data_IF_768093462869
#
_entry.id   IF_768093462869
#
_cell.length_a   1.000
_cell.length_b   1.000
_cell.length_c   1.000
_cell.angle_alpha   90.00
_cell.angle_beta   90.00
_cell.angle_gamma   90.00
#
_symmetry.space_group_name_H-M   'P 1'
#
loop_
_entity.id
_entity.type
_entity.pdbx_description
1 polymer ?
#
# COMPACT_ATOMS: atom_id res chain seq x y z
N UNK A 1 49.14 3.67 -46.75
CA UNK A 1 47.53 3.85 -46.68
C UNK A 1 46.86 3.64 -45.97
N UNK A 2 46.33 4.78 -44.88
CA UNK A 2 46.15 4.59 -43.68
C UNK A 2 44.79 4.87 -43.38
N UNK A 3 43.89 4.12 -42.99
CA UNK A 3 42.56 4.02 -43.16
C UNK A 3 42.09 5.03 -42.14
N UNK A 4 41.85 6.15 -42.09
CA UNK A 4 40.99 6.65 -40.60
C UNK A 4 39.82 6.23 -40.32
N UNK A 5 39.42 5.71 -39.01
CA UNK A 5 38.39 5.67 -38.45
C UNK A 5 37.62 6.54 -38.00
N UNK A 6 36.54 6.65 -38.61
CA UNK A 6 35.72 8.01 -38.31
C UNK A 6 35.21 7.67 -36.76
N UNK A 7 35.19 8.27 -35.81
CA UNK A 7 34.55 8.27 -34.36
C UNK A 7 33.09 8.71 -34.72
N UNK A 8 32.27 7.76 -34.74
CA UNK A 8 31.22 8.03 -34.56
C UNK A 8 30.59 8.96 -33.36
N UNK A 9 29.91 9.88 -33.08
CA UNK A 9 30.05 10.82 -31.74
C UNK A 9 28.73 9.92 -31.22
N UNK A 10 29.24 9.66 -29.85
CA UNK A 10 27.92 9.57 -29.06
C UNK A 10 26.96 10.70 -28.57
N UNK A 11 25.58 10.40 -29.57
CA UNK A 11 24.59 11.04 -28.53
C UNK A 11 24.48 10.93 -27.06
N UNK A 12 24.94 11.05 -26.54
CA UNK A 12 24.03 10.82 -24.92
C UNK A 12 22.80 11.98 -25.03
N UNK A 13 21.85 10.64 -24.84
CA UNK A 13 20.34 11.45 -24.69
C UNK A 13 20.38 12.15 -23.12
N UNK A 14 20.98 13.37 -23.19
CA UNK A 14 20.54 14.39 -22.58
C UNK A 14 19.08 14.20 -21.34
N UNK A 15 18.61 13.47 -20.77
CA UNK A 15 17.23 13.60 -19.96
C UNK A 15 17.53 15.16 -19.25
N UNK A 16 16.14 15.42 -20.02
CA UNK A 16 16.11 17.46 -19.72
C UNK A 16 16.01 17.41 -18.19
N UNK A 17 16.86 18.39 -17.80
CA UNK A 17 16.96 18.40 -16.63
C UNK A 17 16.06 19.20 -15.94
N UNK A 18 15.83 18.47 -14.65
CA UNK A 18 14.30 18.42 -14.09
C UNK A 18 14.55 20.11 -13.09
N UNK A 19 13.85 20.61 -13.23
CA UNK A 19 14.01 22.31 -12.52
C UNK A 19 13.43 22.30 -11.16
N UNK A 20 14.90 23.20 -10.80
CA UNK A 20 15.11 23.30 -9.41
C UNK A 20 13.95 23.84 -8.98
N UNK A 21 13.04 23.13 -8.21
CA UNK A 21 11.85 23.74 -7.41
C UNK A 21 11.78 23.89 -6.10
N UNK A 22 11.68 24.50 -5.02
CA UNK A 22 11.45 24.29 -3.76
C UNK A 22 10.38 23.14 -3.50
N UNK A 23 10.50 22.59 -1.91
CA UNK A 23 9.15 21.60 -1.75
C UNK A 23 8.11 22.10 -2.05
N UNK A 24 7.57 23.61 -1.27
CA UNK A 24 6.74 24.13 -1.42
C UNK A 24 6.37 24.12 -2.85
N UNK A 25 6.95 24.79 -3.82
CA UNK A 25 5.98 24.92 -5.32
C UNK A 25 6.00 23.56 -5.79
N UNK A 26 6.66 22.72 -5.47
CA UNK A 26 6.36 21.12 -5.98
C UNK A 26 5.10 20.64 -5.14
N UNK A 27 5.15 21.10 -4.18
CA UNK A 27 3.30 20.42 -3.24
C UNK A 27 2.37 20.94 -4.11
N UNK A 28 2.28 22.65 -4.35
CA UNK A 28 1.62 23.09 -4.73
C UNK A 28 1.23 22.68 -6.35
N UNK A 29 2.14 22.13 -6.76
CA UNK A 29 1.86 22.00 -8.69
C UNK A 29 0.82 20.62 -8.64
N UNK A 30 1.39 19.70 -7.29
CA UNK A 30 0.60 18.08 -7.45
C UNK A 30 -0.39 18.52 -7.05
N UNK A 31 -0.85 19.39 -5.81
CA UNK A 31 -1.95 19.99 -5.75
C UNK A 31 -3.08 20.40 -6.72
N UNK A 32 -2.19 21.04 -7.21
CA UNK A 32 -2.92 21.90 -8.60
C UNK A 32 -3.60 20.58 -9.56
N UNK A 33 -2.43 19.69 -9.87
CA UNK A 33 -2.56 18.40 -10.62
C UNK A 33 -4.02 17.79 -10.16
N UNK A 34 -4.02 17.37 -8.71
CA UNK A 34 -4.71 16.59 -8.09
C UNK A 34 -6.34 17.21 -8.10
N UNK A 35 -6.38 18.98 -8.01
CA UNK A 35 -7.69 19.64 -8.23
C UNK A 35 -8.17 19.25 -9.95
N UNK A 36 -7.60 19.49 -10.78
CA UNK A 36 -7.77 19.54 -11.83
C UNK A 36 -8.19 18.02 -12.57
N UNK A 37 -7.71 17.18 -12.01
CA UNK A 37 -7.98 15.60 -11.93
C UNK A 37 -9.57 15.43 -11.49
N UNK A 38 -9.69 15.68 -10.49
CA UNK A 38 -10.98 15.88 -9.58
C UNK A 38 -12.11 16.58 -10.05
N UNK A 39 -11.98 18.34 -11.05
CA UNK A 39 -12.47 18.56 -11.79
C UNK A 39 -13.13 18.32 -12.46
N UNK A 40 -11.94 17.38 -13.68
CA UNK A 40 -12.47 16.63 -14.50
C UNK A 40 -13.11 15.54 -14.38
N UNK A 41 -13.61 14.33 -13.58
CA UNK A 41 -14.41 13.63 -12.75
C UNK A 41 -15.66 14.12 -12.60
N UNK A 42 -15.56 15.27 -11.70
CA UNK A 42 -16.61 15.93 -11.12
C UNK A 42 -17.69 16.07 -13.21
N UNK A 43 -16.92 16.58 -13.65
CA UNK A 43 -17.41 16.85 -14.94
C UNK A 43 -17.94 16.02 -15.76
N UNK A 44 -17.67 14.88 -15.50
CA UNK A 44 -18.34 13.85 -16.13
C UNK A 44 -17.10 12.51 -16.70
N UNK A 45 -16.16 13.63 -17.04
CA UNK A 45 -15.06 12.59 -17.69
C UNK A 45 -14.76 11.59 -16.88
N UNK A 46 -14.57 10.39 -18.28
CA UNK A 46 -13.88 8.94 -17.90
C UNK A 46 -12.73 9.31 -17.28
N UNK A 47 -12.09 8.16 -16.99
CA UNK A 47 -10.58 7.68 -15.88
C UNK A 47 -9.06 7.80 -16.65
N UNK A 48 -9.46 7.69 -18.41
CA UNK A 48 -8.58 7.91 -19.28
C UNK A 48 -8.82 9.42 -19.74
N UNK A 49 -9.67 10.36 -19.84
CA UNK A 49 -10.28 11.31 -20.44
C UNK A 49 -9.51 12.43 -18.89
N UNK A 50 -10.09 12.15 -17.63
CA UNK A 50 -8.63 12.94 -16.43
C UNK A 50 -7.39 12.72 -16.76
N UNK A 51 -7.13 11.33 -16.83
CA UNK A 51 -5.12 11.32 -16.70
C UNK A 51 -4.85 11.93 -17.74
N UNK A 52 -3.28 12.58 -17.30
CA UNK A 52 -2.52 13.18 -18.19
C UNK A 52 -1.18 12.25 -18.36
N UNK A 53 -1.57 11.22 -19.11
CA UNK A 53 0.26 10.71 -19.47
C UNK A 53 1.19 11.05 -19.68
N UNK A 54 1.50 12.14 -20.82
CA UNK A 54 1.99 12.39 -21.21
C UNK A 54 2.88 13.80 -20.25
N UNK A 55 2.05 14.23 -19.62
CA UNK A 55 2.38 14.89 -18.28
C UNK A 55 2.79 16.77 -18.87
N UNK A 56 1.85 16.61 -19.62
CA UNK A 56 1.94 17.94 -21.18
C UNK A 56 1.49 19.43 -19.94
N UNK A 57 0.62 19.46 -19.08
CA UNK A 57 -0.13 20.72 -18.29
C UNK A 57 1.21 20.33 -17.00
N UNK A 58 1.79 19.43 -16.40
CA UNK A 58 2.22 19.64 -15.26
C UNK A 58 3.74 19.66 -15.46
N UNK A 59 4.73 18.83 -16.47
CA UNK A 59 5.49 18.67 -16.78
C UNK A 59 6.26 17.68 -16.12
N UNK A 60 8.08 17.89 -16.17
CA UNK A 60 8.40 16.22 -15.90
C UNK A 60 8.44 16.22 -14.19
N UNK A 61 7.82 16.99 -13.37
CA UNK A 61 7.16 17.07 -11.72
C UNK A 61 6.16 16.21 -11.56
N UNK A 62 4.75 16.28 -13.03
CA UNK A 62 4.12 15.57 -12.84
C UNK A 62 3.84 14.53 -11.87
N UNK A 63 2.49 14.01 -11.02
CA UNK A 63 2.35 12.84 -10.77
C UNK A 63 2.70 11.65 -11.94
N UNK A 64 3.43 10.02 -11.72
CA UNK A 64 3.34 9.02 -12.76
C UNK A 64 1.67 8.79 -13.10
N UNK A 65 1.24 8.06 -14.10
CA UNK A 65 0.04 8.06 -14.79
C UNK A 65 -0.65 6.90 -13.10
N UNK A 66 0.08 5.93 -12.76
CA UNK A 66 -0.59 5.17 -11.74
C UNK A 66 -0.90 6.55 -10.52
N UNK A 67 -0.60 7.10 -10.37
CA UNK A 67 -0.78 8.11 -9.22
C UNK A 67 -2.10 8.66 -9.64
N UNK A 68 -2.11 9.15 -10.89
CA UNK A 68 -3.03 10.25 -11.55
C UNK A 68 -4.06 9.38 -11.63
N UNK A 69 -4.36 7.93 -11.91
CA UNK A 69 -5.03 7.31 -12.05
C UNK A 69 -5.76 6.78 -10.79
N UNK A 70 -5.24 6.90 -9.94
CA UNK A 70 -5.50 6.17 -8.81
C UNK A 70 -6.37 7.77 -7.91
N UNK A 71 -5.97 9.07 -8.42
CA UNK A 71 -6.23 10.31 -7.84
C UNK A 71 -7.71 10.77 -8.46
N UNK A 72 -7.82 9.75 -9.54
CA UNK A 72 -9.21 9.79 -10.59
C UNK A 72 -10.20 9.33 -9.92
N UNK A 73 -9.78 7.56 -9.29
CA UNK A 73 -10.71 6.34 -8.75
C UNK A 73 -10.94 7.51 -7.53
N UNK A 74 -10.27 7.87 -6.58
CA UNK A 74 -10.56 8.53 -5.73
C UNK A 74 -11.60 9.60 -5.85
N UNK A 75 -11.04 10.00 -6.73
CA UNK A 75 -12.38 11.36 -6.78
C UNK A 75 -13.88 10.52 -7.68
N UNK A 76 -13.63 9.89 -8.56
CA UNK A 76 -14.85 8.86 -9.20
C UNK A 76 -15.54 8.40 -7.06
N UNK A 77 -15.03 7.70 -6.64
CA UNK A 77 -15.48 7.25 -5.36
C UNK A 77 -16.33 8.32 -4.22
N UNK A 78 -15.61 9.53 -4.29
CA UNK A 78 -16.23 10.64 -4.07
C UNK A 78 -17.56 11.03 -4.47
N UNK A 79 -17.69 11.19 -6.11
CA UNK A 79 -18.95 11.86 -6.47
C UNK A 79 -19.92 10.96 -6.25
N UNK A 80 -19.72 9.37 -6.40
CA UNK A 80 -20.65 8.47 -5.98
C UNK A 80 -21.21 8.35 -4.73
N UNK A 81 -20.51 8.96 -3.74
CA UNK A 81 -20.93 9.17 -2.62
C UNK A 81 -20.15 7.89 -1.84
N UNK A 82 -19.13 7.54 -2.39
CA UNK A 82 -18.30 6.01 -1.71
C UNK A 82 -17.50 7.00 -0.83
N UNK A 83 -17.02 6.13 0.81
CA UNK A 83 -16.21 6.85 1.61
C UNK A 83 -14.88 6.16 1.46
N UNK A 84 -13.52 7.02 0.19
CA UNK A 84 -12.39 6.17 -0.02
C UNK A 84 -11.64 5.90 1.65
N UNK A 85 -12.21 6.68 2.88
CA UNK A 85 -11.32 6.35 4.19
C UNK A 85 -12.76 6.37 5.29
N UNK A 86 -13.47 5.27 4.78
CA UNK A 86 -14.32 5.24 5.76
C UNK A 86 -13.50 5.14 7.44
N UNK A 87 -14.48 5.67 8.33
CA UNK A 87 -14.25 6.08 9.67
C UNK A 87 -14.50 4.78 10.71
N UNK A 88 -15.35 3.79 9.43
CA UNK A 88 -15.76 2.35 10.84
C UNK A 88 -15.98 1.08 9.51
N UNK A 89 -15.76 0.58 9.95
CA UNK A 89 -16.28 -1.25 9.22
C UNK A 89 -16.35 -2.24 10.10
N UNK A 90 -17.43 -2.63 10.01
CA UNK A 90 -17.40 -4.00 10.76
C UNK A 90 -16.45 -5.07 10.80
N UNK A 91 -15.46 -5.38 11.38
CA UNK A 91 -14.51 -6.26 11.12
C UNK A 91 -14.51 -7.05 11.99
N UNK A 92 -15.06 -7.91 12.07
CA UNK A 92 -15.36 -8.89 13.12
C UNK A 92 -14.23 -9.95 13.85
N UNK A 93 -12.84 -10.30 12.57
CA UNK A 93 -12.12 -11.06 12.76
C UNK A 93 -11.09 -10.81 12.02
N UNK A 94 -10.10 -10.92 12.73
CA UNK A 94 -8.52 -10.74 11.92
C UNK A 94 -8.32 -11.84 11.03
N UNK A 95 -7.22 -11.46 10.12
CA UNK A 95 -6.93 -12.65 9.20
C UNK A 95 -6.52 -13.57 9.91
N UNK A 96 -5.77 -13.67 10.58
CA UNK A 96 -4.70 -14.35 11.66
C UNK A 96 -5.92 -15.30 12.37
N UNK A 97 -7.26 -14.85 13.10
CA UNK A 97 -7.40 -15.21 13.74
C UNK A 97 -8.52 -16.64 12.66
N UNK A 98 -8.84 -16.51 11.56
CA UNK A 98 -9.39 -17.08 10.67
C UNK A 98 -8.73 -17.99 10.14
N UNK A 99 -7.28 -17.69 10.00
CA UNK A 99 -6.29 -18.77 9.52
C UNK A 99 -6.23 -19.60 10.49
N UNK A 100 -5.99 -19.50 11.94
CA UNK A 100 -5.72 -20.19 12.87
C UNK A 100 -6.97 -21.17 13.36
N UNK A 101 -8.32 -20.68 13.05
CA UNK A 101 -9.38 -21.26 13.42
C UNK A 101 -9.85 -22.46 11.81
N UNK A 102 -9.53 -22.25 10.76
CA UNK A 102 -9.91 -22.86 9.66
C UNK A 102 -8.52 -23.44 8.90
N UNK A 103 -7.67 -23.38 8.99
CA UNK A 103 -6.40 -23.43 8.28
C UNK A 103 -5.98 -25.20 8.26
N UNK A 104 -6.21 -25.48 7.31
CA UNK A 104 -6.60 -27.29 7.11
C UNK A 104 -7.35 -27.79 7.78
N UNK A 105 -8.59 -27.57 7.74
CA UNK A 105 -9.99 -28.00 8.22
C UNK A 105 -10.76 -28.39 7.32
N UNK A 106 -11.04 -27.63 6.66
CA UNK A 106 -11.72 -27.97 5.74
C UNK A 106 -10.96 -28.61 4.40
N UNK A 107 -12.11 -28.94 3.73
CA UNK A 107 -12.08 -29.94 2.55
C UNK A 107 -11.98 -28.72 1.31
N UNK A 108 -11.75 -29.72 0.10
CA UNK A 108 -11.92 -28.72 -1.01
C UNK A 108 -12.87 -28.52 -1.58
N UNK A 109 -13.48 -27.21 -2.00
CA UNK A 109 -15.10 -27.24 -2.43
C UNK A 109 -15.81 -26.99 -0.52
N UNK A 110 -15.53 -27.11 0.53
CA UNK A 110 -16.25 -27.19 1.42
C UNK A 110 -16.91 -26.47 2.60
N UNK A 111 -17.81 -25.52 2.16
CA UNK A 111 -18.39 -24.59 2.48
C UNK A 111 -18.87 -24.19 4.15
N UNK A 112 -18.57 -23.18 4.77
CA UNK A 112 -18.98 -22.99 6.01
C UNK A 112 -20.19 -21.92 6.31
N UNK A 113 -20.82 -22.09 7.28
CA UNK A 113 -22.29 -21.06 7.70
C UNK A 113 -21.63 -19.62 8.05
N UNK A 114 -20.13 -19.81 8.49
CA UNK A 114 -19.95 -18.48 9.71
C UNK A 114 -19.50 -17.20 8.99
N UNK A 115 -20.31 -16.60 9.15
CA UNK A 115 -19.51 -15.15 8.31
C UNK A 115 -19.00 -14.49 9.34
N UNK A 116 -17.66 -13.93 8.75
CA UNK A 116 -16.64 -12.97 8.73
C UNK A 116 -16.70 -11.75 7.87
N UNK A 117 -16.32 -11.02 8.92
CA UNK A 117 -15.92 -9.42 8.35
C UNK A 117 -14.05 -9.21 8.82
N UNK A 118 -13.24 -9.24 7.88
CA UNK A 118 -12.08 -9.04 7.57
C UNK A 118 -11.51 -7.34 6.41
N UNK A 119 -10.70 -7.34 7.47
CA UNK A 119 -9.27 -5.98 6.72
C UNK A 119 -8.61 -6.59 6.36
N UNK A 120 -7.74 -6.16 5.23
CA UNK A 120 -6.45 -6.17 4.51
C UNK A 120 -6.17 -5.51 3.64
N UNK A 121 -4.78 -5.73 3.29
CA UNK A 121 -4.43 -4.91 2.04
C UNK A 121 -4.03 -6.12 1.02
N UNK A 122 -4.36 -5.42 -0.16
CA UNK A 122 -4.76 -6.07 -1.84
C UNK A 122 -3.10 -6.36 -2.15
N UNK A 123 -2.69 -7.80 -2.20
CA UNK A 123 -1.39 -8.18 -2.97
C UNK A 123 -1.52 -8.84 -4.09
N UNK A 124 -2.28 -8.97 -4.64
CA UNK A 124 -3.01 -9.88 -5.66
C UNK A 124 -4.86 -9.22 -6.31
N UNK A 125 -4.62 -9.26 -7.52
CA UNK A 125 -5.57 -9.73 -7.87
C UNK A 125 -6.18 -9.87 -9.25
N UNK A 126 -7.11 -10.73 -9.62
CA UNK A 126 -7.19 -11.54 -10.53
C UNK A 126 -8.79 -11.42 -11.06
N UNK A 127 -9.39 -10.84 -12.05
CA UNK A 127 -10.58 -11.15 -12.69
C UNK A 127 -10.49 -12.27 -13.93
N UNK A 128 -12.02 -13.12 -13.61
CA UNK A 128 -12.05 -14.50 -13.94
C UNK A 128 -13.19 -14.47 -14.53
N UNK A 129 -13.72 -13.56 -15.77
CA UNK A 129 -15.11 -12.71 -16.25
C UNK A 129 -16.31 -12.79 -14.68
N UNK A 130 -17.06 -13.52 -14.62
CA UNK A 130 -18.40 -13.12 -13.02
C UNK A 130 -17.81 -13.41 -11.92
N UNK A 131 -16.17 -13.39 -11.56
CA UNK A 131 -15.43 -13.81 -10.45
C UNK A 131 -14.17 -13.12 -10.21
N UNK A 132 -13.81 -12.31 -9.21
CA UNK A 132 -12.49 -12.28 -8.81
C UNK A 132 -12.11 -12.64 -7.63
N UNK A 133 -10.84 -13.00 -7.91
CA UNK A 133 -9.91 -13.28 -6.70
C UNK A 133 -9.30 -12.47 -6.06
N UNK A 134 -8.86 -11.84 -4.82
CA UNK A 134 -7.99 -10.73 -4.29
C UNK A 134 -7.70 -11.65 -3.25
N UNK A 135 -6.17 -11.36 -3.18
CA UNK A 135 -5.18 -11.79 -1.97
C UNK A 135 -4.75 -10.87 -0.93
N UNK A 136 -5.35 -10.95 -0.03
CA UNK A 136 -5.32 -9.51 1.69
C UNK A 136 -4.27 -10.40 2.07
N UNK A 137 -3.34 -9.54 2.95
CA UNK A 137 -2.36 -9.23 3.81
C UNK A 137 -3.04 -8.50 4.75
N UNK A 138 -2.77 -9.36 6.04
CA UNK A 138 -2.27 -8.46 7.42
C UNK A 138 -1.30 -7.73 7.33
N UNK A 139 -0.96 -6.95 8.66
CA UNK A 139 -0.07 -6.36 9.22
C UNK A 139 1.51 -7.65 9.76
N UNK A 140 0.56 -8.39 10.17
CA UNK A 140 1.96 -9.92 10.09
C UNK A 140 2.22 -10.45 8.97
N UNK A 141 1.90 -10.30 7.93
CA UNK A 141 2.49 -10.69 6.61
C UNK A 141 1.27 -12.42 6.52
N UNK A 142 0.65 -12.28 7.08
CA UNK A 142 -0.39 -13.78 7.17
C UNK A 142 -1.29 -13.03 5.87
N UNK A 143 -1.46 -13.80 5.38
CA UNK A 143 -2.81 -13.48 3.98
C UNK A 143 -3.59 -14.79 3.90
N UNK A 144 -4.90 -14.08 2.76
CA UNK A 144 -6.09 -15.26 2.99
C UNK A 144 -6.31 -14.37 1.39
N UNK A 145 -7.15 -15.72 0.51
CA UNK A 145 -7.94 -15.05 -0.34
C UNK A 145 -9.57 -14.60 -0.19
N UNK A 146 -9.83 -13.81 -1.21
CA UNK A 146 -11.38 -13.17 -0.95
C UNK A 146 -11.68 -13.70 -1.96
N UNK A 147 -13.28 -14.18 -2.40
CA UNK A 147 -13.82 -14.61 -3.40
C UNK A 147 -14.97 -13.46 -3.97
N UNK A 148 -14.90 -12.79 -4.94
CA UNK A 148 -15.96 -11.70 -5.15
C UNK A 148 -16.43 -12.00 -6.50
N UNK A 149 -17.98 -12.90 -5.91
CA UNK A 149 -18.94 -13.24 -7.39
C UNK A 149 -19.73 -12.46 -7.80
N UNK A 150 -19.78 -12.09 -8.98
CA UNK A 150 -21.57 -11.41 -9.80
C UNK A 150 -22.46 -12.25 -9.21
N UNK A 151 -22.53 -13.46 -8.77
CA UNK A 151 -23.82 -13.71 -8.41
C UNK A 151 -24.13 -13.76 -6.31
N UNK A 152 -23.21 -13.31 -6.19
CA UNK A 152 -23.56 -12.54 -4.29
C UNK A 152 -23.74 -11.34 -4.63
N UNK A 153 -22.47 -10.77 -4.97
CA UNK A 153 -22.61 -9.36 -4.91
C UNK A 153 -23.28 -8.00 -6.14
N UNK A 154 -23.96 -8.84 -7.45
CA UNK A 154 -24.60 -8.35 -8.30
C UNK A 154 -23.14 -7.82 -9.28
N UNK A 155 -24.04 -7.73 -10.46
CA UNK A 155 -22.95 -7.33 -11.41
C UNK A 155 -22.66 -6.06 -11.67
N UNK A 156 -23.61 -4.67 -10.92
CA UNK A 156 -23.16 -3.27 -10.76
C UNK A 156 -22.07 -3.51 -9.35
N UNK A 157 -22.11 -3.88 -8.83
CA UNK A 157 -21.15 -4.11 -7.57
C UNK A 157 -19.84 -4.58 -7.87
N UNK A 158 -19.84 -5.81 -8.89
CA UNK A 158 -18.97 -6.57 -9.28
C UNK A 158 -17.78 -5.81 -10.20
N UNK A 159 -18.81 -4.98 -11.38
CA UNK A 159 -17.98 -3.73 -12.09
C UNK A 159 -17.61 -2.20 -11.21
N UNK A 160 -17.90 -2.39 -10.47
CA UNK A 160 -17.62 -1.31 -9.34
C UNK A 160 -16.31 -1.88 -8.81
N UNK A 161 -16.45 -2.65 -7.91
CA UNK A 161 -14.84 -3.33 -7.78
C UNK A 161 -14.16 -3.44 -8.19
N UNK A 162 -14.22 -4.11 -9.53
CA UNK A 162 -13.39 -3.83 -10.80
C UNK A 162 -12.50 -2.69 -11.41
N UNK A 163 -13.37 -1.51 -11.21
CA UNK A 163 -13.07 -0.19 -11.58
C UNK A 163 -12.07 0.36 -10.31
N UNK A 164 -12.81 0.76 -9.10
CA UNK A 164 -12.40 0.99 -8.05
C UNK A 164 -10.78 0.44 -7.25
N UNK A 165 -11.07 -0.97 -7.29
CA UNK A 165 -9.77 -1.47 -6.33
C UNK A 165 -8.95 -1.78 -7.09
N UNK A 166 -7.67 -1.00 -6.21
CA UNK A 166 -6.26 -1.45 -7.16
C UNK A 166 -5.18 -2.20 -5.97
N UNK A 167 -3.84 -2.70 -6.33
CA UNK A 167 -2.94 -3.46 -5.35
C UNK A 167 -2.08 -2.18 -4.63
N UNK A 168 -2.68 -2.42 -3.17
CA UNK A 168 -2.32 -1.39 -2.27
C UNK A 168 -2.99 -1.02 -1.26
N UNK A 169 -4.54 -0.83 -2.09
CA UNK A 169 -5.54 -0.74 -1.39
C UNK A 169 -5.96 -1.29 0.20
N UNK A 170 -6.30 -1.48 1.12
CA UNK A 170 -6.92 -1.92 2.15
C UNK A 170 -8.44 -2.25 1.41
N UNK A 171 -8.65 -3.38 1.69
CA UNK A 171 -10.27 -3.57 1.22
C UNK A 171 -10.95 -4.94 2.99
N UNK A 172 -12.09 -4.39 2.83
CA UNK A 172 -12.97 -4.87 3.40
C UNK A 172 -13.73 -5.93 3.20
N UNK A 173 -13.86 -7.33 3.61
CA UNK A 173 -14.98 -8.41 2.85
C UNK A 173 -15.78 -8.62 3.91
N UNK A 174 -17.30 -8.68 3.87
CA UNK A 174 -17.42 -9.71 4.55
C UNK A 174 -18.43 -10.61 3.93
N UNK A 175 -18.52 -11.53 4.29
CA UNK A 175 -18.75 -13.37 3.26
C UNK A 175 -18.18 -14.67 4.41
N UNK A 176 -18.93 -15.73 4.21
CA UNK A 176 -18.73 -16.99 4.59
C UNK A 176 -17.19 -17.33 4.27
N UNK A 177 -16.56 -18.20 5.64
CA UNK A 177 -15.36 -18.72 5.15
C UNK A 177 -15.47 -20.00 4.59
N UNK A 178 -14.45 -20.15 3.62
CA UNK A 178 -14.72 -21.67 2.92
C UNK A 178 -13.32 -21.99 2.44
N UNK A 179 -13.18 -23.16 1.87
CA UNK A 179 -12.51 -23.72 1.09
C UNK A 179 -12.83 -23.35 -0.56
N UNK A 180 -11.35 -23.31 -1.52
CA UNK A 180 -11.52 -23.18 -2.62
C UNK A 180 -11.80 -24.55 -3.32
N UNK A 181 -11.89 -24.63 -4.50
CA UNK A 181 -11.74 -26.19 -5.36
C UNK A 181 -10.60 -26.56 -5.35
N UNK A 182 -9.28 -25.88 -5.12
CA UNK A 182 -8.22 -25.63 -4.87
C UNK A 182 -7.80 -26.21 -3.47
N UNK A 183 -8.44 -25.97 -2.71
CA UNK A 183 -8.52 -25.97 -1.27
C UNK A 183 -7.76 -24.81 -0.93
N UNK A 184 -7.99 -24.02 -1.18
CA UNK A 184 -7.25 -22.79 -0.91
C UNK A 184 -8.47 -21.73 0.16
N UNK A 185 -7.96 -21.47 1.20
CA UNK A 185 -8.52 -21.05 2.65
C UNK A 185 -9.17 -19.24 2.03
N UNK A 186 -10.71 -19.32 2.07
CA UNK A 186 -11.04 -18.53 1.46
C UNK A 186 -12.33 -17.50 2.10
N UNK A 187 -12.61 -16.40 1.84
CA UNK A 187 -13.73 -15.63 2.32
C UNK A 187 -14.51 -15.22 0.83
N UNK A 188 -15.36 -16.01 0.88
CA UNK A 188 -16.81 -16.03 -0.31
C UNK A 188 -17.55 -14.84 0.11
N UNK A 189 -17.22 -13.21 -0.70
CA UNK A 189 -17.71 -12.33 -0.06
C UNK A 189 -19.00 -11.84 -0.55
N UNK A 190 -20.17 -11.78 0.36
CA UNK A 190 -21.15 -11.07 -0.09
C UNK A 190 -21.10 -9.48 -0.44
N UNK A 191 -20.42 -8.92 0.88
CA UNK A 191 -20.37 -7.49 0.76
C UNK A 191 -18.81 -6.91 0.49
N UNK A 192 -18.33 -6.01 0.21
CA UNK A 192 -17.28 -5.52 0.07
C UNK A 192 -17.15 -3.92 0.37
N UNK A 193 -15.80 -3.35 0.92
CA UNK A 193 -15.85 -1.82 1.00
C UNK A 193 -14.59 -1.75 0.67
N UNK A 194 -13.98 0.08 0.15
CA UNK A 194 -12.44 0.06 0.80
C UNK A 194 -12.55 0.34 1.62
N UNK A 195 -11.29 -0.04 2.60
CA UNK A 195 -11.10 0.38 3.51
C UNK A 195 -10.18 1.81 4.11
N UNK A 196 -9.14 1.52 3.16
CA UNK A 196 -8.55 3.24 2.54
C UNK A 196 -7.96 2.70 1.15
N UNK A 197 -8.05 3.67 0.68
CA UNK A 197 -7.55 4.22 -1.11
C UNK A 197 -6.26 4.13 -1.01
N UNK A 198 -5.26 3.49 -1.60
CA UNK A 198 -3.63 3.59 -1.71
C UNK A 198 -3.25 4.64 -2.86
N UNK A 199 -2.98 6.04 -2.95
CA UNK A 199 -2.56 6.88 -3.95
C UNK A 199 -1.17 6.48 -4.25
N UNK A 200 -0.44 5.18 -4.10
CA UNK A 200 0.95 5.86 -4.08
C UNK A 200 0.92 3.88 -4.64
N UNK A 201 1.43 3.58 -5.71
CA UNK A 201 1.39 2.23 -6.41
C UNK A 201 2.48 1.71 -5.17
N UNK A 202 2.44 0.19 -4.71
CA UNK A 202 3.39 -0.89 -4.33
C UNK A 202 4.39 -1.01 -5.31
N UNK A 203 5.59 -1.02 -4.66
CA UNK A 203 6.48 -1.60 -5.69
C UNK A 203 6.54 -2.81 -6.27
N UNK A 204 7.19 -3.33 -7.00
CA UNK A 204 7.11 -5.05 -7.80
C UNK A 204 7.26 -5.80 -6.60
N UNK A 205 6.34 -6.59 -5.73
CA UNK A 205 6.60 -7.31 -4.41
C UNK A 205 7.40 -8.83 -4.92
N UNK A 206 8.17 -9.14 -5.91
CA UNK A 206 8.64 -10.38 -6.55
C UNK A 206 9.92 -9.74 -6.86
N UNK A 207 10.64 -8.41 -7.03
CA UNK A 207 11.85 -8.24 -6.95
C UNK A 207 12.24 -7.38 -5.59
N UNK A 208 13.36 -7.33 -5.35
CA UNK A 208 14.29 -6.60 -4.40
C UNK A 208 14.41 -5.59 -4.49
N UNK A 209 13.67 -4.79 -3.31
CA UNK A 209 14.06 -3.39 -3.36
C UNK A 209 15.33 -2.76 -3.30
N UNK A 210 15.65 -1.85 -4.24
CA UNK A 210 16.82 -1.10 -4.42
C UNK A 210 17.30 -0.82 -2.43
N UNK A 211 18.87 -0.67 -2.85
CA UNK A 211 18.69 -0.15 -1.28
C UNK A 211 18.62 1.08 -0.89
N UNK A 212 18.57 2.30 -2.13
CA UNK A 212 18.11 3.47 -1.30
C UNK A 212 16.66 3.37 -1.17
N UNK A 213 15.72 2.72 -1.84
CA UNK A 213 14.47 2.86 -1.20
C UNK A 213 14.55 1.63 -0.30
N UNK A 214 14.99 1.06 0.21
CA UNK A 214 15.14 0.26 1.21
C UNK A 214 15.27 0.96 2.74
N UNK A 215 16.33 2.28 2.30
CA UNK A 215 17.11 2.68 3.47
C UNK A 215 16.17 3.78 3.73
N UNK A 216 15.43 4.51 2.75
CA UNK A 216 14.80 5.44 3.29
C UNK A 216 13.34 5.46 2.81
N UNK A 217 12.94 4.35 3.04
CA UNK A 217 11.25 4.18 3.35
C UNK A 217 10.88 2.89 3.38
N UNK A 218 11.80 2.34 4.98
CA UNK A 218 11.79 1.30 5.72
C UNK A 218 10.26 0.87 5.44
N UNK A 219 8.99 1.56 5.89
CA UNK A 219 7.93 1.04 5.43
C UNK A 219 7.06 0.38 4.52
N UNK A 220 8.45 0.96 2.91
CA UNK A 220 7.56 -0.10 1.69
C UNK A 220 8.49 -1.27 2.35
N UNK A 221 9.31 -1.49 2.48
CA UNK A 221 10.38 -2.45 2.75
C UNK A 221 9.54 -3.64 3.68
N UNK A 222 8.76 -3.26 4.90
CA UNK A 222 8.22 -3.50 5.41
C UNK A 222 7.17 -4.56 5.19
N UNK A 223 6.35 -3.63 4.08
CA UNK A 223 5.19 -4.52 3.39
C UNK A 223 5.52 -5.12 2.30
N UNK A 224 6.73 -5.09 1.59
CA UNK A 224 7.34 -6.10 0.72
C UNK A 224 8.24 -7.23 1.20
N UNK A 225 8.63 -7.40 1.96
CA UNK A 225 9.69 -7.95 2.75
C UNK A 225 9.60 -8.91 4.04
N UNK A 226 9.42 -9.83 4.40
CA UNK A 226 9.04 -10.64 5.70
C UNK A 226 10.08 -10.78 6.29
N UNK A 227 11.51 -10.74 5.64
CA UNK A 227 12.47 -10.19 6.55
C UNK A 227 12.88 -8.92 7.44
N UNK A 228 12.32 -7.78 6.52
CA UNK A 228 12.57 -6.98 7.28
C UNK A 228 11.45 -6.45 8.00
N UNK A 229 9.74 -6.52 8.34
CA UNK A 229 9.32 -7.37 8.54
C UNK A 229 9.29 -7.71 10.37
N UNK A 230 9.62 -9.01 10.34
CA UNK A 230 10.73 -9.76 10.90
C UNK A 230 11.38 -9.01 11.70
N UNK A 231 12.52 -8.44 11.10
CA UNK A 231 13.81 -7.64 11.81
C UNK A 231 13.24 -6.47 12.77
N UNK A 232 12.09 -6.06 12.37
CA UNK A 232 11.47 -4.70 13.04
C UNK A 232 11.09 -5.03 14.08
N UNK A 233 10.09 -6.06 13.98
CA UNK A 233 9.50 -6.96 15.09
C UNK A 233 10.23 -7.83 16.22
N UNK A 234 11.01 -8.15 15.72
CA UNK A 234 12.20 -8.61 16.92
C UNK A 234 12.91 -7.93 17.58
N UNK A 235 13.21 -6.40 16.88
CA UNK A 235 13.97 -5.76 17.78
C UNK A 235 13.05 -5.13 18.69
N UNK A 236 11.51 -4.71 18.19
CA UNK A 236 11.00 -4.11 19.41
C UNK A 236 10.16 -5.12 20.17
N UNK A 237 10.46 -6.69 20.33
CA UNK A 237 10.47 -7.89 21.04
C UNK A 237 11.77 -7.73 21.99
N UNK A 238 13.33 -7.18 21.62
CA UNK A 238 14.06 -7.71 22.50
C UNK A 238 14.00 -6.22 23.46
N UNK A 239 13.87 -5.35 22.73
CA UNK A 239 13.89 -3.90 23.82
C UNK A 239 12.74 -4.00 24.67
N UNK A 240 11.59 -4.57 24.45
CA UNK A 240 10.22 -4.45 25.38
C UNK A 240 10.50 -5.56 26.68
N UNK A 241 11.31 -6.66 25.74
CA UNK A 241 12.27 -7.40 26.63
C UNK A 241 13.21 -6.90 27.70
N UNK A 242 14.34 -6.04 27.31
CA UNK A 242 15.32 -5.68 28.33
C UNK A 242 14.43 -4.45 29.11
N UNK A 243 13.25 -4.04 29.26
CA UNK A 243 12.64 -3.01 29.69
C UNK A 243 12.19 -3.64 31.15
N UNK A 244 11.37 -4.64 30.34
CA UNK A 244 10.85 -6.10 31.25
C UNK A 244 11.82 -6.95 32.60
N UNK A 245 13.05 -6.68 31.96
CA UNK A 245 14.15 -7.35 32.34
C UNK A 245 14.29 -6.17 33.75
N UNK A 246 14.44 -4.77 33.37
CA UNK A 246 15.15 -3.94 34.53
C UNK A 246 14.20 -3.42 35.51
N UNK A 247 13.15 -3.78 35.01
CA UNK A 247 11.46 -3.09 36.43
C UNK A 247 11.77 -4.43 36.97
N UNK A 248 11.86 -5.90 36.49
CA UNK A 248 11.88 -7.18 37.16
C UNK A 248 13.06 -6.65 38.67
N UNK A 249 14.16 -5.98 38.08
CA UNK A 249 14.94 -5.86 39.22
C UNK A 249 15.15 -4.41 39.68
N UNK A 250 13.98 -3.51 39.94
CA UNK A 250 13.68 -2.44 40.57
C UNK A 250 14.92 -1.15 40.13
N UNK A 251 15.04 -1.08 38.62
CA UNK A 251 15.70 -0.16 37.48
C UNK A 251 14.50 0.51 37.46
N UNK A 252 14.46 1.68 37.44
CA UNK A 252 13.69 3.10 37.27
C UNK A 252 14.30 3.40 35.72
N UNK A 253 13.28 3.55 34.69
CA UNK A 253 13.65 4.12 33.60
C UNK A 253 13.30 5.73 33.27
N UNK A 254 14.28 6.35 33.08
CA UNK A 254 14.10 8.29 33.30
C UNK A 254 14.44 8.30 31.97
N UNK A 255 14.15 9.33 31.27
CA UNK A 255 14.23 10.58 30.06
C UNK A 255 15.11 11.24 30.64
N UNK A 256 16.50 11.50 30.26
CA UNK A 256 17.63 12.12 30.29
C UNK A 256 17.31 13.41 29.14
N UNK A 257 18.06 14.64 29.26
CA UNK A 257 17.39 15.49 28.01
C UNK A 257 18.85 14.86 27.45
N UNK A 258 18.00 15.21 26.25
CA UNK A 258 19.09 14.62 25.13
C UNK A 258 20.50 15.65 24.80
N UNK A 259 21.43 15.13 25.05
CA UNK A 259 22.91 15.88 25.32
C UNK A 259 23.45 15.75 23.53
N UNK A 260 22.04 16.90 23.09
CA UNK A 260 22.65 17.30 21.55
C UNK A 260 23.40 18.17 21.22
N UNK A 261 23.70 18.82 22.12
CA UNK A 261 24.95 20.16 21.75
C UNK A 261 26.09 19.79 22.02
N UNK A 262 27.41 19.08 20.98
CA UNK A 262 28.39 18.99 20.91
C UNK A 262 28.92 20.39 21.19
N UNK A 263 28.97 21.30 20.57
CA UNK A 263 29.32 22.51 21.27
C UNK A 263 29.61 22.77 22.40
N UNK A 264 28.22 22.42 23.33
CA UNK A 264 28.52 23.15 24.60
C UNK A 264 29.04 22.26 25.41
N UNK A 265 29.82 21.19 25.14
CA UNK A 265 30.81 19.88 25.76
C UNK A 265 32.01 20.42 26.31
N UNK A 266 32.18 21.31 24.74
CA UNK A 266 33.56 21.33 24.07
C UNK A 266 34.39 22.37 24.94
N UNK A 267 33.56 23.33 25.38
CA UNK A 267 33.72 24.56 26.31
C UNK A 267 33.70 24.10 28.15
N UNK A 268 33.26 23.40 28.84
CA UNK A 268 33.12 23.17 29.74
C UNK A 268 34.58 22.94 30.75
N UNK A 269 35.33 23.51 31.51
CA UNK A 269 36.84 23.01 32.09
C UNK A 269 36.21 21.74 32.94
N UNK A 270 37.05 20.72 32.73
CA UNK A 270 36.97 19.49 33.71
C UNK A 270 36.65 19.83 35.35
N UNK A 271 35.72 19.62 35.83
CA UNK A 271 35.23 19.30 36.82
C UNK A 271 36.24 18.82 37.85
N UNK A 272 37.23 19.40 38.66
CA UNK A 272 38.10 18.55 39.98
C UNK A 272 36.91 18.07 40.63
#
# INVERSE_FOLDING_TARGET
>A
MAEVVENTENTENETPAVPQMSTVERAEMLLKQDATIREKIKSGATLDEAVDPSNKEFGPLAHPEQVQMRVAKRAMMLEAGIAPYPVHLDVTDTIEAVRAKYDGKLEAGEETEDMVGIAGRVLFLRNAGGLCFVQLSAGDGTKIQGMISKKEIGADSLKQFKQLVDLGDHLYLKGRVIASKTGELSVFATEWAIASKALQPLPALHKDLNEDTRTRKPYIGMIADENIRNMARNRSKAVASLRRTFDDHDFLEVETPDAADPARWRGRPPVH
#
